data_IF_727606044036
#
_entry.id   IF_727606044036
#
_cell.length_a   1.000
_cell.length_b   1.000
_cell.length_c   1.000
_cell.angle_alpha   90.00
_cell.angle_beta   90.00
_cell.angle_gamma   90.00
#
_symmetry.space_group_name_H-M   'P 1'
#
loop_
_entity.id
_entity.type
_entity.pdbx_description
1 polymer ?
#
# COMPACT_ATOMS: atom_id res chain seq x y z
N UNK A 1 22.44 -14.38 9.86
CA UNK A 1 22.31 -13.36 8.79
C UNK A 1 20.75 -12.81 9.48
N UNK A 2 21.00 -11.80 10.42
CA UNK A 2 19.85 -10.91 10.75
C UNK A 2 18.83 -10.95 9.43
N UNK A 3 17.37 -11.48 9.68
CA UNK A 3 16.19 -11.42 8.32
C UNK A 3 15.98 -10.13 8.19
N UNK A 4 16.30 -9.36 6.89
CA UNK A 4 16.51 -7.82 6.72
C UNK A 4 14.40 -7.52 6.44
N UNK A 5 13.80 -7.25 7.45
CA UNK A 5 12.34 -6.93 7.29
C UNK A 5 12.35 -5.11 7.08
N UNK A 6 11.56 -4.95 6.19
CA UNK A 6 11.00 -2.91 5.85
C UNK A 6 9.65 -3.03 6.42
N UNK A 7 9.69 -2.08 7.31
CA UNK A 7 8.16 -1.58 7.43
C UNK A 7 8.04 -0.34 6.50
N UNK A 8 6.67 -0.56 5.58
CA UNK A 8 6.93 0.59 4.53
C UNK A 8 5.45 1.63 4.59
N UNK A 9 5.73 2.68 4.59
CA UNK A 9 3.64 3.35 4.55
C UNK A 9 4.14 4.82 3.21
N UNK A 10 3.28 5.24 2.35
CA UNK A 10 3.34 6.06 1.78
C UNK A 10 2.31 6.70 2.27
N UNK A 11 2.38 8.33 1.86
CA UNK A 11 1.57 9.42 2.53
C UNK A 11 1.91 10.91 2.32
N UNK A 12 1.44 11.03 0.78
CA UNK A 12 1.55 11.92 0.28
C UNK A 12 0.21 12.66 -0.10
N UNK A 13 0.10 14.25 -0.93
CA UNK A 13 -0.82 14.38 -0.82
C UNK A 13 -1.58 15.03 0.23
N UNK A 14 -0.93 15.30 1.02
CA UNK A 14 -1.00 16.22 3.04
C UNK A 14 -1.45 15.02 3.71
N UNK A 15 -1.32 13.50 3.18
CA UNK A 15 -1.43 12.59 4.26
C UNK A 15 -0.13 12.69 5.01
N UNK A 16 0.77 12.44 5.38
CA UNK A 16 1.77 13.00 5.79
C UNK A 16 1.42 13.96 7.33
N UNK A 17 0.61 14.78 6.94
CA UNK A 17 0.19 16.03 8.19
C UNK A 17 -1.39 14.93 9.09
N UNK A 18 -2.10 14.46 7.89
CA UNK A 18 -3.32 13.60 8.77
C UNK A 18 -3.22 12.78 9.37
N UNK A 19 -1.95 11.93 9.16
CA UNK A 19 -2.03 10.35 9.62
C UNK A 19 -0.50 10.31 10.59
N UNK A 20 -0.45 11.42 11.22
CA UNK A 20 0.76 11.33 11.84
C UNK A 20 0.79 10.62 13.17
N UNK A 21 -0.22 10.00 13.37
CA UNK A 21 -0.10 9.63 14.24
C UNK A 21 -0.20 8.08 14.50
N UNK A 22 -0.35 7.73 13.41
CA UNK A 22 -0.27 6.33 12.61
C UNK A 22 0.81 6.23 11.85
N UNK A 23 1.42 6.87 11.12
CA UNK A 23 2.58 6.76 10.78
C UNK A 23 4.25 6.85 12.13
N UNK A 24 3.79 6.91 13.10
CA UNK A 24 4.42 7.05 14.06
C UNK A 24 4.43 5.80 15.14
N UNK A 25 2.81 4.98 15.39
CA UNK A 25 2.72 3.69 15.43
C UNK A 25 3.55 2.46 14.28
N UNK A 26 3.71 2.95 13.42
CA UNK A 26 4.60 2.02 12.10
C UNK A 26 5.50 1.84 12.91
N UNK A 27 6.45 2.96 13.25
CA UNK A 27 7.98 3.38 13.29
C UNK A 27 8.20 2.88 14.88
N UNK A 28 6.79 2.95 15.72
CA UNK A 28 7.40 1.98 17.20
C UNK A 28 7.07 0.67 17.24
N UNK A 29 6.42 -0.06 15.99
CA UNK A 29 6.09 -1.57 15.59
C UNK A 29 7.16 -1.19 15.20
N UNK A 30 8.05 -0.70 14.02
CA UNK A 30 9.46 -1.85 13.49
C UNK A 30 10.35 -1.46 14.36
N UNK A 31 10.96 -0.24 15.41
CA UNK A 31 11.38 -0.63 16.39
C UNK A 31 11.85 -1.05 17.78
N UNK A 32 10.34 -1.81 18.18
CA UNK A 32 9.94 -3.03 18.82
C UNK A 32 10.42 -4.12 18.50
N UNK A 33 10.67 -4.35 17.08
CA UNK A 33 11.24 -5.77 16.46
C UNK A 33 12.47 -6.13 16.25
N UNK A 34 13.55 -4.19 15.67
CA UNK A 34 14.10 -4.13 15.47
C UNK A 34 14.50 -4.16 13.93
N UNK A 35 12.89 -3.98 13.30
CA UNK A 35 12.73 -3.95 11.88
C UNK A 35 13.03 -2.02 10.94
N UNK A 36 13.45 -2.28 9.78
CA UNK A 36 13.87 -1.38 9.08
C UNK A 36 12.14 -0.44 8.74
N UNK A 37 12.25 0.95 9.36
CA UNK A 37 11.22 1.78 8.97
C UNK A 37 11.40 2.70 7.91
N UNK A 38 10.37 3.28 7.11
CA UNK A 38 10.85 3.93 6.12
C UNK A 38 9.21 4.05 6.11
N UNK A 39 8.64 5.81 5.99
CA UNK A 39 7.62 6.29 5.24
C UNK A 39 7.95 7.48 4.20
N UNK A 40 7.09 7.15 3.45
CA UNK A 40 7.66 8.17 2.04
C UNK A 40 6.62 9.26 2.62
N UNK A 41 6.78 10.60 2.95
CA UNK A 41 6.11 11.53 3.16
C UNK A 41 6.65 12.45 1.67
N UNK A 42 7.40 12.68 0.79
CA UNK A 42 7.71 13.22 -0.29
C UNK A 42 8.25 12.38 -1.51
N UNK A 43 7.97 13.26 -2.96
CA UNK A 43 7.72 14.27 -3.13
C UNK A 43 5.90 14.97 -2.35
N UNK A 44 6.46 16.36 -1.27
CA UNK A 44 4.47 16.25 -0.94
C UNK A 44 3.57 16.13 -1.64
N UNK A 45 3.77 16.22 -2.89
CA UNK A 45 2.80 16.80 -4.15
C UNK A 45 3.23 15.53 -4.76
N UNK A 46 2.65 14.59 -5.58
CA UNK A 46 2.53 13.69 -6.30
C UNK A 46 1.53 13.95 -7.24
N UNK A 47 1.93 13.96 -8.46
CA UNK A 47 1.58 13.91 -10.12
C UNK A 47 0.85 12.64 -9.97
N UNK A 48 0.53 11.82 -9.47
CA UNK A 48 -0.14 10.75 -9.55
C UNK A 48 -1.37 10.86 -9.29
N UNK A 49 -1.56 11.70 -7.95
CA UNK A 49 -2.86 12.23 -7.56
C UNK A 49 -3.15 10.96 -6.46
N UNK A 50 -4.51 10.72 -6.93
CA UNK A 50 -5.23 9.33 -6.12
C UNK A 50 -4.38 7.96 -6.69
N UNK A 51 -3.81 8.18 -7.57
CA UNK A 51 -2.75 6.72 -8.41
C UNK A 51 -1.96 6.82 -7.34
N UNK A 52 -1.58 7.43 -6.59
CA UNK A 52 -0.03 7.14 -4.99
C UNK A 52 -0.30 5.61 -4.80
N UNK A 53 -1.46 5.39 -4.88
CA UNK A 53 -1.97 3.55 -4.04
C UNK A 53 -1.61 2.70 -4.74
N UNK A 54 -0.56 3.03 -6.03
CA UNK A 54 -0.12 2.12 -7.04
C UNK A 54 1.58 2.12 -6.42
N UNK A 55 2.16 2.97 -6.17
CA UNK A 55 3.21 3.15 -5.35
C UNK A 55 3.45 2.30 -4.39
N UNK A 56 2.67 1.81 -3.34
CA UNK A 56 2.70 0.55 -2.62
C UNK A 56 3.33 -0.49 -3.02
N UNK A 57 2.85 -1.20 -4.48
CA UNK A 57 3.54 -2.62 -5.24
C UNK A 57 4.70 -2.15 -5.58
N UNK A 58 4.69 -0.84 -6.44
CA UNK A 58 6.12 -0.72 -7.25
C UNK A 58 7.42 -0.94 -6.03
N UNK A 59 7.23 0.11 -4.81
CA UNK A 59 7.93 0.25 -3.79
C UNK A 59 8.19 -0.93 -3.15
N UNK A 60 7.41 -1.74 -2.59
CA UNK A 60 7.61 -3.42 -2.12
C UNK A 60 8.51 -4.07 -3.28
N UNK A 61 7.88 -4.36 -4.36
CA UNK A 61 8.81 -4.73 -5.44
C UNK A 61 10.26 -4.14 -5.38
N UNK A 62 10.81 -3.11 -5.64
CA UNK A 62 11.65 -2.67 -5.65
C UNK A 62 12.57 -3.16 -4.23
N UNK A 63 11.68 -2.93 -2.73
CA UNK A 63 12.57 -3.33 -1.45
C UNK A 63 13.19 -4.69 -1.78
N UNK A 64 12.24 -5.50 -2.31
CA UNK A 64 12.26 -6.87 -2.33
C UNK A 64 13.78 -7.08 -3.23
N UNK A 65 13.42 -6.52 -4.13
CA UNK A 65 14.51 -6.53 -5.16
C UNK A 65 15.78 -6.36 -4.87
N UNK A 66 15.60 -5.50 -3.82
CA UNK A 66 17.11 -4.85 -3.82
C UNK A 66 17.62 -6.27 -2.45
N UNK A 67 17.23 -6.59 -2.23
CA UNK A 67 17.35 -7.57 -1.35
C UNK A 67 16.80 -7.45 0.71
N UNK A 68 15.85 -7.02 0.55
CA UNK A 68 15.32 -7.20 1.80
C UNK A 68 14.21 -8.36 1.79
N UNK A 69 14.17 -9.30 2.54
CA UNK A 69 13.50 -10.55 2.93
C UNK A 69 11.99 -10.04 2.94
N UNK A 70 11.37 -9.43 3.83
CA UNK A 70 10.11 -8.75 4.03
C UNK A 70 10.14 -7.75 3.86
N UNK A 71 8.55 -7.52 3.35
CA UNK A 71 8.94 -5.75 3.44
C UNK A 71 7.10 -6.22 4.01
N UNK A 72 6.68 -5.41 5.17
CA UNK A 72 5.18 -4.92 5.57
C UNK A 72 4.63 -3.27 5.11
N UNK A 73 3.64 -3.94 3.87
CA UNK A 73 3.09 -2.37 4.06
C UNK A 73 2.34 -2.19 4.90
N UNK A 74 1.93 -0.96 5.16
CA UNK A 74 1.19 -0.38 6.01
C UNK A 74 0.29 1.01 5.36
N UNK A 75 -0.86 1.13 5.08
CA UNK A 75 -1.58 2.23 4.29
C UNK A 75 -1.41 3.51 5.82
N UNK A 76 -1.49 5.01 5.40
CA UNK A 76 -1.11 5.71 6.28
C UNK A 76 -2.33 5.76 7.55
N UNK A 77 -3.77 5.30 7.17
CA UNK A 77 -4.40 5.30 7.96
C UNK A 77 -4.61 3.97 8.36
N UNK A 78 -4.15 3.37 8.64
CA UNK A 78 -3.61 1.95 9.55
C UNK A 78 -3.19 2.31 11.21
N UNK A 79 -3.51 1.83 12.28
CA UNK A 79 -3.19 2.13 13.40
C UNK A 79 -2.42 0.76 13.63
N UNK A 80 -1.21 1.07 14.37
CA UNK A 80 -0.68 -0.50 14.38
C UNK A 80 -0.59 -0.11 16.37
N UNK A 81 -1.37 -1.80 16.80
CA UNK A 81 -1.23 -1.39 18.46
C UNK A 81 0.12 -1.52 18.91
N UNK A 82 -0.07 -1.68 20.03
CA UNK A 82 1.30 -2.15 20.93
C UNK A 82 1.44 -3.67 21.12
N UNK A 83 0.39 -4.25 21.08
CA UNK A 83 -0.14 -5.50 21.06
C UNK A 83 0.47 -6.53 19.92
N UNK A 84 0.82 -5.80 18.86
CA UNK A 84 0.64 -6.55 17.52
C UNK A 84 2.06 -7.11 17.64
N UNK A 85 2.04 -8.43 17.10
CA UNK A 85 3.54 -9.64 17.46
C UNK A 85 3.93 -9.57 16.25
N UNK A 86 5.42 -10.34 16.32
CA UNK A 86 6.41 -10.52 15.95
C UNK A 86 5.65 -10.89 14.34
N UNK A 87 6.63 -10.93 12.78
CA UNK A 87 6.34 -10.89 11.88
C UNK A 87 6.49 -12.14 11.40
N UNK A 88 7.03 -13.35 12.25
CA UNK A 88 7.52 -14.18 12.55
C UNK A 88 6.31 -15.37 12.70
N UNK A 89 5.39 -14.82 13.28
CA UNK A 89 4.24 -15.44 14.00
C UNK A 89 3.23 -16.11 13.18
N UNK A 90 3.52 -15.30 12.10
CA UNK A 90 2.15 -15.44 11.02
C UNK A 90 3.24 -16.36 9.50
N UNK A 91 4.32 -16.54 9.58
CA UNK A 91 5.02 -16.90 8.19
C UNK A 91 4.84 -18.59 8.62
N UNK A 92 4.39 -19.31 7.64
CA UNK A 92 3.84 -20.51 6.96
C UNK A 92 4.85 -20.97 5.71
N UNK A 93 5.36 -21.95 5.62
CA UNK A 93 5.98 -22.95 4.58
C UNK A 93 5.24 -23.23 2.87
N UNK A 94 6.14 -22.38 1.97
CA UNK A 94 5.27 -22.05 1.01
C UNK A 94 4.23 -21.13 0.72
N UNK A 95 4.07 -19.83 1.92
CA UNK A 95 3.64 -18.98 1.69
C UNK A 95 4.61 -17.74 1.67
N UNK A 96 4.30 -16.76 0.77
CA UNK A 96 5.19 -15.61 0.36
C UNK A 96 4.34 -14.40 0.47
N UNK A 97 2.93 -14.28 0.28
CA UNK A 97 2.39 -13.22 0.42
C UNK A 97 1.12 -12.78 1.42
N UNK A 98 1.00 -12.12 2.10
CA UNK A 98 -0.14 -12.31 3.53
C UNK A 98 -1.02 -10.85 3.25
N UNK A 99 -2.00 -10.90 3.59
CA UNK A 99 -3.17 -10.13 3.64
C UNK A 99 -4.52 -10.40 4.01
N UNK A 100 -4.98 -9.63 4.91
CA UNK A 100 -6.53 -10.06 5.76
C UNK A 100 -7.47 -9.65 4.46
N UNK A 101 -8.75 -10.23 5.23
CA UNK A 101 -10.21 -9.48 4.26
C UNK A 101 -10.21 -8.46 4.88
N UNK A 102 -11.10 -7.35 4.15
CA UNK A 102 -12.04 -6.33 4.64
C UNK A 102 -13.15 -6.73 5.02
N UNK A 103 -14.12 -5.36 5.16
CA UNK A 103 -14.96 -5.15 5.40
C UNK A 103 -15.86 -5.96 4.04
N UNK A 104 -15.80 -5.89 2.92
CA UNK A 104 -16.38 -6.68 2.11
C UNK A 104 -15.97 -8.00 1.96
N UNK A 105 -15.40 -8.73 2.86
CA UNK A 105 -14.87 -10.05 2.91
C UNK A 105 -14.16 -10.67 1.55
N UNK A 106 -13.25 -9.43 0.90
CA UNK A 106 -12.34 -9.50 0.04
C UNK A 106 -10.91 -9.32 0.39
N UNK A 107 -9.69 -9.27 -0.23
CA UNK A 107 -8.62 -8.79 0.10
C UNK A 107 -7.88 -7.45 0.53
N UNK A 108 -7.81 -6.85 1.40
CA UNK A 108 -7.51 -5.63 1.94
C UNK A 108 -6.50 -5.49 1.60
N UNK A 109 -5.57 -4.67 1.06
CA UNK A 109 -3.94 -4.32 0.70
C UNK A 109 -3.47 -3.26 1.04
N UNK A 110 -4.29 -2.82 1.89
CA UNK A 110 -3.82 -1.47 3.19
C UNK A 110 -2.92 -2.16 3.94
N UNK A 111 -2.91 -3.50 4.63
CA UNK A 111 -2.30 -4.08 5.18
C UNK A 111 -1.54 -5.22 4.09
N UNK A 112 -0.42 -5.27 3.70
CA UNK A 112 0.62 -6.68 2.93
C UNK A 112 1.49 -6.94 3.48
N UNK A 113 1.49 -7.83 3.46
CA UNK A 113 3.20 -8.50 3.87
C UNK A 113 3.74 -9.06 3.32
N UNK A 114 4.54 -8.91 2.40
CA UNK A 114 5.64 -9.71 1.09
C UNK A 114 6.62 -10.10 1.47
N UNK A 115 7.09 -11.63 1.31
CA UNK A 115 8.32 -12.13 1.15
C UNK A 115 9.09 -12.09 0.07
N UNK A 116 10.78 -11.93 -0.09
CA UNK A 116 11.35 -11.63 -1.25
C UNK A 116 11.05 -13.71 -1.60
N UNK A 117 10.52 -13.60 -2.65
CA UNK A 117 10.49 -15.13 -3.20
C UNK A 117 10.37 -15.02 -4.71
N UNK A 118 10.51 -15.61 -5.86
CA UNK A 118 10.14 -15.28 -7.51
C UNK A 118 8.76 -15.31 -7.62
N UNK A 119 7.87 -16.24 -6.96
CA UNK A 119 6.23 -16.23 -7.14
C UNK A 119 6.08 -14.40 -6.86
N UNK A 120 6.80 -14.64 -5.31
CA UNK A 120 6.03 -12.53 -5.01
C UNK A 120 5.95 -11.69 -6.28
N UNK A 121 7.89 -11.77 -6.37
CA UNK A 121 7.70 -10.92 -7.29
C UNK A 121 7.20 -10.71 -8.58
N UNK A 122 7.19 -12.06 -9.03
CA UNK A 122 6.11 -12.33 -10.35
C UNK A 122 4.60 -11.52 -10.47
N UNK A 123 4.42 -11.84 -9.00
CA UNK A 123 2.93 -11.79 -8.56
C UNK A 123 2.66 -10.09 -8.79
N UNK A 124 3.66 -9.22 -8.13
CA UNK A 124 3.85 -8.06 -8.10
C UNK A 124 3.68 -7.20 -9.25
N UNK A 125 4.72 -8.02 -10.17
CA UNK A 125 5.18 -7.40 -11.26
C UNK A 125 3.71 -7.55 -12.52
N UNK A 126 2.90 -8.58 -12.50
CA UNK A 126 1.54 -8.92 -12.91
C UNK A 126 0.74 -7.60 -12.65
N UNK A 127 0.48 -7.67 -11.12
CA UNK A 127 -0.59 -6.54 -10.74
C UNK A 127 0.14 -5.61 -11.46
N UNK A 128 1.63 -5.21 -11.29
CA UNK A 128 1.63 -3.80 -11.78
C UNK A 128 1.07 -3.60 -13.42
N UNK A 129 1.63 -4.68 -13.81
CA UNK A 129 1.46 -4.84 -15.58
C UNK A 129 0.07 -4.18 -15.86
N UNK A 130 -0.58 -5.15 -15.18
CA UNK A 130 -2.21 -5.14 -15.50
C UNK A 130 -3.26 -3.71 -14.89
N UNK A 131 -2.34 -2.39 -14.12
CA UNK A 131 -3.00 -1.25 -13.69
C UNK A 131 -3.68 -0.59 -14.69
N UNK A 132 -3.44 -0.83 -15.78
CA UNK A 132 -4.34 -0.16 -17.27
C UNK A 132 -5.38 -1.04 -17.67
N UNK A 133 -5.74 -2.54 -16.95
CA UNK A 133 -6.44 -3.06 -17.64
C UNK A 133 -7.75 -2.85 -16.70
N UNK A 134 -9.03 -3.08 -16.98
CA UNK A 134 -10.21 -3.48 -16.18
C UNK A 134 -10.37 -4.81 -15.31
N UNK A 135 -10.82 -4.51 -14.57
CA UNK A 135 -10.96 -5.83 -13.12
C UNK A 135 -12.32 -6.23 -13.79
N UNK A 136 -12.40 -7.34 -13.55
CA UNK A 136 -14.09 -7.97 -13.15
C UNK A 136 -14.84 -7.71 -12.68
N UNK A 137 -15.94 -7.23 -12.58
CA UNK A 137 -16.79 -6.44 -12.16
C UNK A 137 -17.15 -6.47 -10.21
N UNK A 138 -17.18 -8.22 -10.06
CA UNK A 138 -16.76 -8.28 -8.61
C UNK A 138 -15.93 -8.11 -7.74
N UNK A 139 -15.08 -7.81 -8.54
CA UNK A 139 -13.40 -7.26 -8.10
C UNK A 139 -13.20 -5.91 -8.15
N UNK A 140 -14.32 -5.21 -8.81
CA UNK A 140 -13.95 -3.87 -8.91
C UNK A 140 -14.27 -2.94 -7.62
N UNK A 141 -13.43 -2.24 -7.31
CA UNK A 141 -13.47 -1.31 -5.94
C UNK A 141 -13.83 0.29 -5.96
N UNK A 142 -13.95 0.65 -7.52
CA UNK A 142 -13.98 1.91 -8.04
C UNK A 142 -13.09 2.63 -8.59
N UNK A 143 -11.83 2.44 -7.63
CA UNK A 143 -10.17 2.97 -7.91
C UNK A 143 -9.07 2.16 -7.55
N UNK A 144 -8.16 2.34 -7.67
CA UNK A 144 -6.77 2.44 -7.33
C UNK A 144 -6.61 0.90 -7.47
N UNK A 145 -5.67 0.67 -6.81
CA UNK A 145 -5.09 -0.91 -6.89
C UNK A 145 -5.54 -2.08 -6.70
N UNK A 146 -6.70 -1.87 -5.49
CA UNK A 146 -6.87 -2.61 -5.12
C UNK A 146 -8.09 -4.60 -5.14
N UNK A 147 -8.39 -3.59 -6.41
CA UNK A 147 -9.52 -4.03 -7.27
C UNK A 147 -8.40 -5.53 -7.96
N UNK A 148 -7.24 -4.98 -8.54
CA UNK A 148 -5.99 -5.65 -9.28
C UNK A 148 -5.88 -6.82 -8.10
N UNK A 149 -5.67 -6.42 -6.95
CA UNK A 149 -4.94 -7.12 -6.07
C UNK A 149 -5.96 -8.30 -5.50
N UNK A 150 -7.19 -8.17 -5.54
CA UNK A 150 -8.08 -8.97 -5.41
C UNK A 150 -8.19 -9.83 -6.01
N UNK A 151 -8.49 -9.49 -7.51
CA UNK A 151 -8.72 -10.21 -9.00
C UNK A 151 -7.28 -11.04 -9.03
N UNK A 152 -5.95 -11.08 -9.48
CA UNK A 152 -4.82 -11.62 -8.91
C UNK A 152 -4.11 -12.04 -8.32
N UNK A 153 -5.47 -12.23 -7.25
CA UNK A 153 -5.58 -12.88 -5.48
C UNK A 153 -5.97 -14.36 -6.10
N UNK A 154 -6.66 -14.48 -5.85
CA UNK A 154 -7.80 -15.56 -6.74
C UNK A 154 -7.15 -16.71 -7.17
N UNK A 155 -6.99 -17.78 -6.28
CA UNK A 155 -6.66 -19.05 -6.64
C UNK A 155 -4.91 -19.32 -6.39
N UNK A 156 -4.27 -18.20 -6.32
CA UNK A 156 -2.97 -17.82 -5.76
C UNK A 156 -2.56 -18.85 -4.29
N UNK A 157 -1.64 -19.94 -5.00
CA UNK A 157 -1.50 -21.10 -3.51
C UNK A 157 -0.60 -20.43 -2.51
N UNK A 158 0.48 -19.63 -2.88
CA UNK A 158 1.58 -19.29 -1.85
C UNK A 158 0.85 -17.60 -1.24
N UNK A 159 -0.30 -17.37 -1.53
CA UNK A 159 -0.90 -16.26 -0.56
C UNK A 159 -1.91 -16.88 0.57
N UNK A 160 -1.56 -16.11 1.72
CA UNK A 160 -2.25 -16.70 3.00
C UNK A 160 -2.67 -15.53 3.77
N UNK A 161 -4.83 -15.92 3.77
CA UNK A 161 -5.28 -15.03 4.30
C UNK A 161 -4.74 -14.95 5.77
N UNK A 162 -4.77 -13.57 6.54
CA UNK A 162 -4.17 -13.73 7.66
C UNK A 162 -5.73 -12.98 8.50
N UNK A 163 -5.51 -13.44 9.91
CA UNK A 163 -6.61 -13.19 10.63
C UNK A 163 -7.09 -11.55 10.53
N UNK A 164 -8.33 -11.43 10.88
CA UNK A 164 -8.74 -10.10 10.40
C UNK A 164 -8.29 -9.02 11.45
N UNK A 165 -7.47 -9.88 12.98
CA UNK A 165 -6.82 -8.82 13.77
C UNK A 165 -5.84 -8.46 13.12
N UNK A 166 -5.15 -8.59 11.48
CA UNK A 166 -3.95 -7.96 11.01
C UNK A 166 -4.57 -6.74 10.12
N UNK A 167 -5.91 -6.90 9.69
CA UNK A 167 -6.24 -5.48 9.17
C UNK A 167 -7.80 -5.66 9.48
N UNK A 168 -7.92 -4.95 10.70
CA UNK A 168 -9.56 -4.64 11.29
C UNK A 168 -10.35 -3.44 10.41
N UNK A 169 -10.98 -3.74 9.52
CA UNK A 169 -11.73 -2.51 8.42
C UNK A 169 -13.63 -2.71 9.15
N UNK A 170 -13.71 -3.05 10.34
CA UNK A 170 -15.13 -3.00 10.51
C UNK A 170 -15.51 -2.97 11.86
N UNK A 171 -15.08 -3.61 12.72
CA UNK A 171 -15.49 -4.26 13.97
C UNK A 171 -14.76 -3.29 15.13
N UNK A 172 -15.62 -2.37 15.66
CA UNK A 172 -14.94 -1.50 16.62
C UNK A 172 -14.55 -2.22 18.28
N UNK A 173 -14.74 -3.27 18.35
CA UNK A 173 -14.72 -4.22 19.10
C UNK A 173 -13.76 -5.52 19.57
N UNK A 174 -13.35 -5.85 18.00
CA UNK A 174 -12.27 -6.42 18.21
C UNK A 174 -11.18 -5.56 18.63
N UNK A 175 -10.59 -6.59 19.83
CA UNK A 175 -8.99 -6.31 19.92
C UNK A 175 -8.10 -6.69 18.78
N UNK A 176 -7.78 -5.85 18.27
CA UNK A 176 -6.87 -5.80 16.73
C UNK A 176 -5.06 -5.72 16.75
N UNK A 177 -4.43 -6.29 16.12
CA UNK A 177 -3.39 -6.00 15.97
C UNK A 177 -2.92 -4.36 15.19
N UNK A 178 -4.17 -4.42 14.18
CA UNK A 178 -3.75 -3.62 13.53
C UNK A 178 -5.36 -3.13 12.64
N UNK A 179 -5.50 -1.44 13.35
CA UNK A 179 -6.97 -1.27 13.30
C UNK A 179 -6.91 -0.02 11.50
N UNK A 180 -7.12 -0.26 10.67
CA UNK A 180 -7.24 0.30 9.52
C UNK A 180 -8.71 1.34 9.00
N UNK A 181 -8.53 2.31 9.15
CA UNK A 181 -9.86 3.41 9.10
C UNK A 181 -9.46 3.57 7.12
N UNK A 182 -9.92 2.59 6.83
CA UNK A 182 -9.85 3.36 4.97
C UNK A 182 -11.20 3.94 5.08
N UNK A 183 -11.42 3.64 3.28
CA UNK A 183 -12.74 4.12 2.93
C UNK A 183 -14.10 2.88 3.42
N UNK A 184 -14.41 3.24 4.73
CA UNK A 184 -15.30 2.08 4.80
C UNK A 184 -15.91 2.06 6.45
N UNK A 185 -16.69 1.09 7.42
CA UNK A 185 -17.74 1.13 8.26
C UNK A 185 -16.62 1.94 9.40
N UNK A 186 -15.42 1.94 9.68
CA UNK A 186 -14.34 3.01 10.61
C UNK A 186 -13.96 4.06 10.08
N UNK A 187 -14.41 4.58 8.92
CA UNK A 187 -13.85 6.01 8.67
C UNK A 187 -14.97 6.94 8.88
N UNK A 188 -15.64 7.48 10.43
CA UNK A 188 -16.30 8.39 10.38
C UNK A 188 -16.89 9.55 11.16
N UNK A 189 -15.62 10.15 10.65
CA UNK A 189 -14.75 11.56 10.86
C UNK A 189 -15.12 12.33 9.80
N UNK A 190 -16.00 13.77 10.34
CA UNK A 190 -16.49 14.86 9.03
C UNK A 190 -15.14 15.23 8.49
N UNK A 191 -14.78 15.34 9.40
CA UNK A 191 -13.45 16.22 8.79
C UNK A 191 -12.34 15.43 8.09
N UNK A 192 -12.36 14.47 8.50
CA UNK A 192 -11.56 13.21 7.44
C UNK A 192 -12.39 13.17 5.55
N UNK A 193 -13.76 12.74 5.90
CA UNK A 193 -14.05 12.65 4.89
C UNK A 193 -14.13 13.60 4.11
N UNK A 194 -14.44 15.03 4.46
CA UNK A 194 -14.02 16.15 3.83
C UNK A 194 -12.65 16.63 3.68
N UNK A 195 -11.03 15.99 4.34
CA UNK A 195 -9.70 16.07 3.75
C UNK A 195 -9.77 15.49 2.87
N UNK A 196 -10.35 14.04 2.39
CA UNK A 196 -10.53 12.83 1.36
C UNK A 196 -10.99 13.36 -0.01
N UNK A 197 -12.29 13.91 0.31
CA UNK A 197 -12.61 15.00 -0.45
C UNK A 197 -12.13 15.88 -1.50
N UNK A 198 -11.20 16.63 -0.45
CA UNK A 198 -10.85 18.09 -1.01
C UNK A 198 -9.39 17.57 -1.83
N UNK A 199 -8.21 16.52 -1.06
CA UNK A 199 -7.69 15.73 -1.83
C UNK A 199 -8.40 14.84 -3.38
N UNK A 200 -8.96 14.19 -3.28
CA UNK A 200 -9.53 13.75 -4.26
C UNK A 200 -9.40 14.76 -5.82
N UNK A 201 -10.50 16.02 -4.80
CA UNK A 201 -11.00 16.85 -5.86
C UNK A 201 -9.94 17.32 -6.77
N UNK A 202 -8.69 18.01 -5.84
CA UNK A 202 -7.32 18.46 -6.06
C UNK A 202 -6.60 17.59 -7.34
N UNK A 203 -6.83 16.74 -6.89
CA UNK A 203 -5.60 15.63 -7.88
C UNK A 203 -6.60 15.31 -9.22
N UNK A 204 -7.95 15.19 -9.12
CA UNK A 204 -8.73 15.26 -10.13
C UNK A 204 -8.17 16.54 -10.84
N UNK A 205 -8.14 17.72 -10.46
CA UNK A 205 -7.61 18.86 -10.89
C UNK A 205 -6.39 18.62 -11.80
N UNK A 206 -5.47 18.33 -11.16
CA UNK A 206 -4.27 18.48 -11.40
C UNK A 206 -3.93 16.96 -12.47
N UNK A 207 -4.48 16.06 -12.44
CA UNK A 207 -4.71 15.56 -13.96
C UNK A 207 -4.99 15.71 -14.74
N UNK A 208 -6.01 16.73 -14.64
CA UNK A 208 -7.36 17.33 -16.18
C UNK A 208 -5.97 18.27 -16.55
N UNK A 209 -5.01 19.47 -15.92
CA UNK A 209 -4.48 20.50 -15.86
C UNK A 209 -3.32 19.90 -16.83
N UNK A 210 -2.88 18.52 -16.53
CA UNK A 210 -1.61 17.80 -16.53
C UNK A 210 -1.88 17.64 -18.29
N UNK A 211 -3.16 16.57 -18.52
CA UNK A 211 -3.34 16.43 -19.92
C UNK A 211 -3.84 17.30 -20.72
N UNK A 212 -4.19 18.52 -20.00
CA UNK A 212 -4.65 19.93 -21.10
C UNK A 212 -3.41 20.40 -21.80
N UNK A 213 -2.01 20.25 -20.89
CA UNK A 213 -0.39 21.02 -20.68
C UNK A 213 0.22 20.35 -22.22
N UNK A 214 -0.37 18.82 -22.13
CA UNK A 214 0.61 17.69 -22.89
C UNK A 214 -0.19 17.80 -24.18
N UNK A 215 -0.81 18.42 -24.86
CA UNK A 215 -1.82 18.72 -26.23
C UNK A 215 -2.24 17.28 -26.73
N UNK A 216 -2.63 16.42 -25.44
CA UNK A 216 -2.69 14.91 -26.59
C UNK A 216 -3.89 14.73 -26.89
N UNK A 217 -3.85 15.10 -28.23
CA UNK A 217 -4.00 14.33 -29.69
C UNK A 217 -4.03 12.57 -29.06
N UNK A 218 -4.66 11.81 -28.88
CA UNK A 218 -4.84 9.77 -29.18
C UNK A 218 -3.25 9.63 -29.51
N UNK A 219 -2.72 9.03 -28.48
CA UNK A 219 -1.98 7.99 -28.41
C UNK A 219 -0.63 7.16 -27.00
N UNK A 220 -0.83 6.37 -26.54
CA UNK A 220 -0.61 5.36 -25.55
C UNK A 220 -0.80 5.92 -24.45
N UNK A 221 -1.06 5.51 -23.34
CA UNK A 221 -1.32 5.85 -21.61
C UNK A 221 -0.14 5.64 -20.85
N UNK A 222 0.23 6.57 -19.84
CA UNK A 222 0.63 6.70 -19.03
C UNK A 222 2.11 6.16 -18.33
N UNK A 223 2.38 5.22 -18.64
CA UNK A 223 4.13 3.98 -18.43
C UNK A 223 4.70 4.78 -18.02
N UNK A 224 5.12 6.21 -18.10
CA UNK A 224 6.31 6.33 -17.77
C UNK A 224 5.94 7.36 -16.11
N UNK A 225 4.87 7.60 -15.71
CA UNK A 225 4.64 9.15 -14.74
C UNK A 225 4.41 8.11 -13.82
N UNK A 226 3.99 6.51 -13.16
CA UNK A 226 4.24 5.85 -12.04
C UNK A 226 5.94 5.13 -11.79
N UNK A 227 6.46 5.18 -12.75
CA UNK A 227 7.75 4.72 -13.47
C UNK A 227 8.70 5.95 -12.92
N UNK A 228 8.41 6.99 -13.18
CA UNK A 228 9.17 7.78 -12.73
C UNK A 228 8.65 8.49 -11.51
N UNK A 229 7.65 8.28 -10.65
CA UNK A 229 7.60 8.71 -9.47
C UNK A 229 8.44 7.46 -8.34
N UNK A 230 8.36 6.39 -8.84
CA UNK A 230 8.80 5.37 -8.68
C UNK A 230 10.51 5.64 -8.27
N UNK A 231 10.95 5.91 -9.37
CA UNK A 231 12.30 5.88 -9.17
C UNK A 231 12.80 7.22 -8.43
N UNK A 232 11.99 8.43 -8.60
CA UNK A 232 11.90 9.71 -7.62
C UNK A 232 11.65 9.48 -6.38
N UNK A 233 10.70 8.40 -6.06
CA UNK A 233 10.65 8.26 -4.20
C UNK A 233 12.32 7.17 -4.14
N UNK A 234 12.61 6.56 -4.86
CA UNK A 234 13.74 5.40 -4.47
C UNK A 234 15.30 6.31 -3.94
N UNK A 235 15.27 7.57 -5.21
CA UNK A 235 16.58 8.69 -5.05
C UNK A 235 16.48 9.47 -3.80
N UNK A 236 15.23 9.69 -3.02
CA UNK A 236 14.89 10.36 -2.05
C UNK A 236 14.52 9.34 -0.80
N UNK A 237 14.96 8.08 -1.05
CA UNK A 237 14.94 7.56 0.58
C UNK A 237 15.83 6.09 0.30
N UNK A 238 16.75 6.04 0.49
CA UNK A 238 18.08 5.34 0.75
C UNK A 238 17.33 4.12 1.33
N UNK A 239 16.23 3.78 2.56
CA UNK A 239 16.26 2.59 3.56
C UNK A 239 15.34 1.82 2.22
N UNK A 240 14.93 2.61 0.86
CA UNK A 240 13.80 1.49 0.38
C UNK A 240 14.71 0.48 -0.55
N UNK A 241 16.19 0.75 -0.34
CA UNK A 241 16.82 0.25 -1.00
C UNK A 241 18.25 -0.92 -0.60
N UNK A 242 18.59 -1.64 -0.57
CA UNK A 242 19.45 -2.37 0.66
C UNK A 242 20.94 -1.88 -0.19
N UNK A 243 22.01 -1.31 0.62
CA UNK A 243 23.12 -1.08 -0.07
C UNK A 243 24.01 -2.18 0.48
#
# INVERSE_FOLDING_TARGET
>A
MQHKTLVLSIALNGYQWMYQRELKSHRHYAQKYGYVHQAVTRPFISALGVECCWLKLTLIRAALLSGYDNVLFLDADAMVSQNCPDLTSVFQEGKYVYMAKGYSNRFNSGVLLARHNIKTIAWLTQVINARLNEVQRENNVGWGENGHVIEFSKGVPFIKELEKKWNNTFDYQLTDYIRHRNCGPMRTGVLNNFFHQVVFFLSARLIAYSNKKKGVSSKEPSEDTLSQETNEILSLYSKLVCH
#
